data_IF_591610489278
#
_entry.id   IF_591610489278
#
_cell.length_a   1.000
_cell.length_b   1.000
_cell.length_c   1.000
_cell.angle_alpha   90.00
_cell.angle_beta   90.00
_cell.angle_gamma   90.00
#
_symmetry.space_group_name_H-M   'P 1'
#
loop_
_entity.id
_entity.type
_entity.pdbx_description
1 polymer ?
#
# COMPACT_ATOMS: atom_id res chain seq x y z
N UNK A 1 -5.28 21.21 -34.13
CA UNK A 1 -5.03 20.33 -33.39
C UNK A 1 -4.01 19.54 -31.82
N UNK A 2 -3.22 20.40 -32.42
CA UNK A 2 -2.41 19.78 -31.15
C UNK A 2 -2.42 20.33 -29.50
N UNK A 3 -3.31 21.36 -29.24
CA UNK A 3 -3.57 22.02 -27.95
C UNK A 3 -4.93 20.64 -27.56
N UNK A 4 -5.53 19.99 -28.02
CA UNK A 4 -6.57 19.33 -27.78
C UNK A 4 -6.06 18.11 -26.86
N UNK A 5 -4.98 17.39 -27.97
CA UNK A 5 -3.99 16.42 -27.74
C UNK A 5 -2.85 16.65 -26.12
N UNK A 6 -2.80 17.45 -26.14
CA UNK A 6 -1.97 18.23 -25.24
C UNK A 6 -2.65 18.29 -23.78
N UNK A 7 -3.99 18.98 -24.00
CA UNK A 7 -5.23 19.11 -22.65
C UNK A 7 -5.25 17.57 -22.65
N UNK A 8 -5.61 16.54 -23.14
CA UNK A 8 -6.19 15.25 -23.02
C UNK A 8 -5.13 14.28 -22.49
N UNK A 9 -3.79 14.85 -22.74
CA UNK A 9 -2.50 13.89 -21.89
C UNK A 9 -2.38 14.51 -20.65
N UNK A 10 -2.16 15.97 -20.53
CA UNK A 10 -2.04 16.31 -19.24
C UNK A 10 -3.23 16.05 -17.85
N UNK A 11 -4.63 16.00 -18.73
CA UNK A 11 -5.53 15.07 -17.44
C UNK A 11 -5.28 13.82 -17.40
N UNK A 12 -4.76 13.07 -18.40
CA UNK A 12 -4.38 11.78 -17.87
C UNK A 12 -2.99 11.70 -17.41
N UNK A 13 -2.38 12.59 -17.42
CA UNK A 13 -0.95 12.40 -16.17
C UNK A 13 -1.43 12.98 -14.49
N UNK A 14 -2.46 13.91 -14.67
CA UNK A 14 -3.40 14.33 -13.01
C UNK A 14 -4.12 13.13 -12.71
N UNK A 15 -4.68 12.45 -13.45
CA UNK A 15 -5.32 11.32 -13.25
C UNK A 15 -4.47 10.09 -12.59
N UNK A 16 -3.27 9.83 -13.36
CA UNK A 16 -2.24 9.05 -12.65
C UNK A 16 -1.69 9.56 -11.48
N UNK A 17 -1.19 10.67 -11.03
CA UNK A 17 -0.52 11.10 -10.25
C UNK A 17 -1.80 11.17 -8.75
N UNK A 18 -3.11 11.44 -9.09
CA UNK A 18 -4.18 11.49 -8.03
C UNK A 18 -4.16 9.82 -7.77
N UNK A 19 -4.59 8.89 -8.91
CA UNK A 19 -4.83 7.57 -7.79
C UNK A 19 -3.00 6.62 -7.37
N UNK A 20 -2.04 7.46 -7.79
CA UNK A 20 -0.69 7.57 -7.07
C UNK A 20 -0.80 7.80 -5.51
N UNK A 21 -1.21 9.15 -5.26
CA UNK A 21 -1.40 9.53 -4.23
C UNK A 21 -2.49 8.60 -3.09
N UNK A 22 -3.48 8.20 -4.11
CA UNK A 22 -4.53 7.52 -3.17
C UNK A 22 -4.19 6.32 -2.57
N UNK A 23 -3.71 5.66 -3.54
CA UNK A 23 -2.40 4.30 -3.33
C UNK A 23 -1.52 4.33 -2.05
N UNK A 24 -1.07 5.38 -2.46
CA UNK A 24 0.40 5.53 -1.00
C UNK A 24 -0.68 6.29 -0.27
N UNK A 25 -1.86 6.43 0.04
CA UNK A 25 -2.49 6.92 1.88
C UNK A 25 -2.93 5.56 2.27
N UNK A 26 -3.34 4.79 1.04
CA UNK A 26 -4.11 3.67 1.47
C UNK A 26 -2.74 2.43 2.34
N UNK A 27 -1.23 2.33 1.14
CA UNK A 27 -0.22 1.83 2.17
C UNK A 27 -0.43 2.14 3.29
N UNK A 28 0.05 3.83 3.08
CA UNK A 28 0.55 4.46 5.12
C UNK A 28 -0.84 3.90 6.12
N UNK A 29 -2.10 3.71 5.71
CA UNK A 29 -3.04 2.97 6.69
C UNK A 29 -2.69 1.85 6.62
N UNK A 30 -2.93 1.35 6.26
CA UNK A 30 -2.50 -0.43 6.40
C UNK A 30 -1.61 -0.34 6.82
N UNK A 31 -0.05 -0.07 6.64
CA UNK A 31 1.01 0.16 7.72
C UNK A 31 0.81 0.69 9.18
N UNK A 32 0.06 1.25 9.40
CA UNK A 32 -0.66 2.19 10.76
C UNK A 32 -1.41 0.98 11.71
N UNK A 33 -2.57 -0.20 10.61
CA UNK A 33 -3.13 -1.28 10.96
C UNK A 33 -2.47 -2.47 11.44
N UNK A 34 -0.89 -2.04 10.87
CA UNK A 34 0.20 -3.44 10.66
C UNK A 34 0.73 -3.36 12.02
N UNK A 35 1.31 -2.22 12.32
CA UNK A 35 1.93 -1.42 13.61
C UNK A 35 0.79 -1.68 14.64
N UNK A 36 -0.45 -1.49 14.69
CA UNK A 36 -1.30 -1.74 15.84
C UNK A 36 -1.41 -3.18 15.93
N UNK A 37 -1.53 -4.10 15.06
CA UNK A 37 -1.81 -5.61 15.43
C UNK A 37 -0.59 -5.83 16.11
N UNK A 38 0.57 -5.75 15.26
CA UNK A 38 1.82 -6.44 16.40
C UNK A 38 1.81 -5.46 17.18
N UNK A 39 1.31 -4.61 17.77
CA UNK A 39 1.30 -4.33 19.42
C UNK A 39 0.80 -5.54 19.96
N UNK A 40 -0.17 -5.39 19.88
CA UNK A 40 -1.42 -6.41 20.38
C UNK A 40 -1.05 -7.74 20.19
N UNK A 41 -0.27 -8.28 18.98
CA UNK A 41 -0.07 -9.57 19.41
C UNK A 41 1.53 -9.49 20.02
N UNK A 42 2.16 -8.49 20.83
CA UNK A 42 3.11 -8.55 22.00
C UNK A 42 2.69 -9.03 23.09
N UNK A 43 1.39 -7.51 23.33
CA UNK A 43 1.04 -7.80 24.47
C UNK A 43 0.01 -9.04 24.99
N UNK A 44 -0.36 -9.43 23.48
CA UNK A 44 -1.23 -11.12 24.05
C UNK A 44 -0.15 -12.26 24.50
N UNK A 45 1.35 -11.73 23.81
CA UNK A 45 2.10 -13.13 23.99
C UNK A 45 2.76 -12.69 25.44
N UNK A 46 2.85 -11.60 25.75
CA UNK A 46 3.38 -11.16 27.32
C UNK A 46 2.21 -11.14 28.51
N UNK A 47 0.71 -11.61 28.14
CA UNK A 47 -0.72 -11.85 29.20
C UNK A 47 -0.07 -13.48 28.71
N UNK A 48 -0.31 -14.22 27.73
CA UNK A 48 0.03 -15.18 27.66
C UNK A 48 1.44 -16.15 28.39
N UNK A 49 2.29 -15.35 28.75
CA UNK A 49 3.57 -16.37 29.21
C UNK A 49 3.46 -15.91 30.65
N UNK A 50 2.49 -14.89 31.27
CA UNK A 50 2.23 -14.46 32.40
C UNK A 50 0.77 -15.24 33.21
N UNK A 51 -0.22 -16.03 32.28
CA UNK A 51 -1.09 -16.68 32.40
C UNK A 51 -0.54 -17.95 32.55
N UNK A 52 -0.32 -18.44 31.82
CA UNK A 52 1.27 -20.22 32.20
C UNK A 52 1.70 -20.03 33.43
N UNK A 53 2.49 -19.38 33.98
CA UNK A 53 3.22 -18.98 35.07
C UNK A 53 2.14 -19.11 36.13
N UNK A 54 1.08 -18.47 36.15
CA UNK A 54 -0.35 -18.34 37.17
C UNK A 54 -1.15 -19.70 37.09
N UNK A 55 -0.85 -20.86 36.20
CA UNK A 55 -1.81 -21.44 35.82
C UNK A 55 -3.29 -21.09 35.69
N UNK A 56 -3.36 -19.65 34.83
CA UNK A 56 -4.70 -19.44 34.95
C UNK A 56 -5.40 -19.33 33.14
N UNK A 57 -5.85 -20.69 33.12
CA UNK A 57 -6.64 -21.31 31.92
C UNK A 57 -7.29 -20.62 31.01
N UNK A 58 -8.42 -19.47 31.72
CA UNK A 58 -9.16 -18.32 31.43
C UNK A 58 -8.37 -17.37 30.75
N UNK A 59 -7.47 -16.74 31.42
CA UNK A 59 -6.41 -16.01 30.37
C UNK A 59 -5.41 -16.50 29.85
N UNK A 60 -5.25 -17.68 29.50
CA UNK A 60 -4.51 -17.93 28.30
C UNK A 60 -5.86 -18.37 27.62
N UNK A 61 -7.05 -19.02 27.14
CA UNK A 61 -7.71 -18.94 26.50
C UNK A 61 -8.39 -17.34 25.77
N UNK A 62 -7.88 -16.45 26.55
CA UNK A 62 -8.55 -15.21 25.84
C UNK A 62 -7.05 -14.45 25.82
N UNK A 63 -5.86 -15.04 25.57
CA UNK A 63 -4.62 -14.48 25.37
C UNK A 63 -4.53 -15.09 23.83
N UNK A 64 -5.03 -15.92 23.62
CA UNK A 64 -4.91 -17.11 22.60
C UNK A 64 -6.15 -16.68 21.32
N UNK A 65 -6.98 -16.30 21.71
CA UNK A 65 -7.41 -15.46 21.21
C UNK A 65 -7.61 -13.66 20.52
N UNK A 66 -7.11 -13.29 21.66
CA UNK A 66 -5.83 -12.37 21.02
C UNK A 66 -5.21 -12.33 19.54
N UNK A 67 -4.05 -13.52 19.74
CA UNK A 67 -2.87 -13.82 18.98
C UNK A 67 -3.87 -13.80 17.76
N UNK A 68 -5.11 -14.75 17.42
CA UNK A 68 -5.39 -15.40 16.38
C UNK A 68 -6.37 -14.26 16.00
N UNK A 69 -6.81 -12.89 16.54
CA UNK A 69 -6.96 -12.06 15.93
C UNK A 69 -6.11 -11.10 15.24
N UNK A 70 -4.80 -10.85 16.37
CA UNK A 70 -3.46 -10.04 15.89
C UNK A 70 -2.92 -11.08 14.35
N UNK A 71 -2.92 -12.05 14.88
CA UNK A 71 -2.34 -12.62 12.99
C UNK A 71 -3.43 -12.70 12.24
N UNK A 72 -4.52 -12.62 12.21
CA UNK A 72 -5.53 -12.50 11.20
C UNK A 72 -5.53 -11.07 10.42
N UNK A 73 -5.11 -10.08 11.31
CA UNK A 73 -5.12 -8.46 11.06
C UNK A 73 -3.13 -8.32 10.25
N UNK A 74 -2.57 -8.94 10.75
CA UNK A 74 -0.86 -8.91 10.20
C UNK A 74 -1.48 -9.71 8.97
N UNK A 75 -1.86 -11.11 8.69
CA UNK A 75 -1.83 -11.52 7.23
C UNK A 75 -2.61 -10.51 5.88
N UNK A 76 -4.03 -10.29 6.70
CA UNK A 76 -4.70 -9.19 5.55
C UNK A 76 -4.26 -8.23 5.29
N UNK A 77 -3.66 -7.25 6.66
CA UNK A 77 -2.86 -5.73 5.94
C UNK A 77 -1.76 -6.54 4.97
N UNK A 78 -0.94 -7.47 5.35
CA UNK A 78 0.46 -7.88 4.74
C UNK A 78 0.25 -7.61 3.38
N UNK A 79 -1.15 -8.79 2.74
CA UNK A 79 -1.42 -9.32 1.31
C UNK A 79 -1.90 -8.37 0.59
N UNK A 80 -2.74 -6.73 1.24
CA UNK A 80 -3.13 -5.59 0.89
C UNK A 80 -2.27 -4.90 0.53
N UNK A 81 -0.93 -4.67 1.43
CA UNK A 81 0.06 -3.86 0.91
C UNK A 81 0.97 -4.27 0.17
N UNK A 82 1.22 -5.60 0.10
CA UNK A 82 1.84 -6.21 -1.44
C UNK A 82 0.81 -5.74 -2.60
N UNK A 83 -0.44 -5.96 -2.55
CA UNK A 83 -1.13 -5.21 -3.94
C UNK A 83 -0.66 -4.18 -3.76
N UNK A 84 -0.94 -3.15 -2.56
CA UNK A 84 -0.84 -1.99 -2.92
C UNK A 84 0.93 -1.36 -3.45
N UNK A 85 1.39 -1.86 -3.42
CA UNK A 85 2.42 -1.87 -3.75
C UNK A 85 2.91 -1.91 -5.16
N UNK A 86 2.32 -3.06 -5.48
CA UNK A 86 2.20 -3.32 -6.89
C UNK A 86 1.85 -2.62 -7.96
N UNK A 87 0.26 -1.71 -7.36
CA UNK A 87 -0.28 -1.29 -8.41
C UNK A 87 0.44 0.79 -8.22
N UNK A 88 0.87 0.61 -7.26
CA UNK A 88 1.84 2.13 -6.97
C UNK A 88 3.16 1.95 -8.18
N UNK A 89 3.78 0.39 -8.22
CA UNK A 89 4.67 0.50 -9.17
C UNK A 89 4.19 0.25 -10.66
N UNK A 90 2.97 -0.37 -10.70
CA UNK A 90 2.20 -0.16 -12.30
C UNK A 90 1.97 1.47 -12.44
N UNK A 91 1.63 2.46 -11.76
CA UNK A 91 1.07 3.72 -11.96
C UNK A 91 2.28 4.47 -12.22
N UNK A 92 3.50 4.51 -11.67
CA UNK A 92 4.99 4.76 -11.69
C UNK A 92 5.22 4.70 -12.94
N UNK A 93 5.08 3.10 -13.21
CA UNK A 93 5.82 3.04 -15.12
C UNK A 93 5.12 3.60 -15.88
N UNK A 94 3.63 3.42 -15.33
CA UNK A 94 2.45 3.68 -16.90
C UNK A 94 2.91 5.42 -16.74
N UNK A 95 3.38 5.85 -15.56
CA UNK A 95 3.75 7.85 -15.86
C UNK A 95 5.06 7.74 -16.10
N UNK A 96 6.09 7.03 -16.09
CA UNK A 96 7.56 7.34 -16.84
C UNK A 96 7.03 6.64 -18.24
N UNK A 97 6.70 6.04 -18.75
CA UNK A 97 6.76 5.48 -20.43
C UNK A 97 5.47 6.46 -21.07
N UNK A 98 4.29 7.47 -20.26
CA UNK A 98 3.98 8.34 -20.87
C UNK A 98 4.59 9.64 -21.15
N UNK A 99 5.49 10.12 -19.83
CA UNK A 99 6.53 11.23 -19.84
C UNK A 99 7.22 10.87 -21.76
N UNK A 100 8.33 9.61 -21.35
CA UNK A 100 8.97 9.09 -22.10
C UNK A 100 8.49 9.22 -23.82
N UNK A 101 7.29 8.95 -23.74
CA UNK A 101 6.58 8.58 -25.08
C UNK A 101 6.27 10.40 -25.28
N UNK A 102 6.91 11.60 -24.82
CA UNK A 102 6.55 12.68 -24.80
C UNK A 102 7.73 13.20 -25.60
N UNK A 103 9.01 12.64 -24.79
CA UNK A 103 10.59 13.16 -25.29
C UNK A 103 10.67 12.75 -26.43
N UNK A 104 10.49 11.47 -27.12
CA UNK A 104 10.26 11.04 -28.01
C UNK A 104 9.37 11.60 -28.92
N UNK A 105 8.23 12.05 -28.98
CA UNK A 105 7.42 12.56 -30.31
C UNK A 105 7.90 14.33 -30.15
N UNK A 106 8.40 14.55 -29.54
CA UNK A 106 9.17 16.38 -29.30
C UNK A 106 10.69 16.22 -30.43
N UNK A 107 11.18 15.05 -29.96
CA UNK A 107 12.55 14.87 -30.75
C UNK A 107 12.06 14.70 -32.25
N UNK A 108 11.50 13.50 -32.04
CA UNK A 108 10.81 13.30 -33.99
C UNK A 108 10.71 14.59 -34.98
N UNK A 109 9.30 15.70 -33.66
CA UNK A 109 8.85 16.87 -34.87
C UNK A 109 10.28 18.05 -34.58
N UNK A 110 11.36 17.70 -33.84
CA UNK A 110 12.30 18.88 -34.34
C UNK A 110 13.53 18.12 -35.24
N UNK A 111 13.09 16.77 -35.64
CA UNK A 111 14.72 16.01 -36.74
C UNK A 111 13.46 16.05 -38.02
N UNK A 112 12.63 16.23 -37.95
CA UNK A 112 11.70 16.51 -39.27
C UNK A 112 11.34 17.98 -40.05
N UNK A 113 12.60 18.93 -39.97
CA UNK A 113 12.45 20.14 -40.61
C UNK A 113 13.85 20.58 -41.17
#
# INVERSE_FOLDING_TARGET
>A
MESEAFKKNEDRKRKISEKEKEVKKNEKGLQEDMHAAISLFREANDRLAAAIKKKDFTEIDFAHALLDVARTIIDKATNALETCRSQRNEFKSKKRKLIASYSQKEKSSISGK
#
